data_IF_846856214994
#
_entry.id   IF_846856214994
#
_cell.length_a   1.000
_cell.length_b   1.000
_cell.length_c   1.000
_cell.angle_alpha   90.00
_cell.angle_beta   90.00
_cell.angle_gamma   90.00
#
_symmetry.space_group_name_H-M   'P 1'
#
loop_
_entity.id
_entity.type
_entity.pdbx_description
1 polymer ?
#
# COMPACT_ATOMS: atom_id res chain seq x y z
N UNK A 1 -1.82 26.19 5.86
CA UNK A 1 -2.40 27.16 6.32
C UNK A 1 -3.34 28.15 5.27
N UNK A 2 -2.49 29.01 4.52
CA UNK A 2 -3.10 29.28 3.16
C UNK A 2 -3.84 28.21 2.38
N UNK A 3 -3.63 27.11 2.44
CA UNK A 3 -3.99 25.79 1.43
C UNK A 3 -5.35 25.65 2.00
N UNK A 4 -5.73 25.80 3.40
CA UNK A 4 -7.35 25.18 3.85
C UNK A 4 -8.06 26.16 4.27
N UNK A 5 -7.63 27.30 3.40
CA UNK A 5 -8.85 28.71 3.75
C UNK A 5 -8.92 28.95 4.88
N UNK A 6 -8.15 29.06 5.81
CA UNK A 6 -8.20 29.76 7.31
C UNK A 6 -7.54 30.52 7.72
N UNK A 7 -8.65 31.43 7.99
CA UNK A 7 -8.33 32.89 8.33
C UNK A 7 -8.12 33.08 9.81
N UNK A 8 -6.91 33.77 10.22
CA UNK A 8 -7.02 33.56 11.79
C UNK A 8 -7.29 34.57 12.16
N UNK A 9 -7.54 36.26 11.75
CA UNK A 9 -8.27 36.94 12.14
C UNK A 9 -9.85 36.98 12.07
N UNK A 10 -10.50 35.95 11.57
CA UNK A 10 -12.11 35.85 11.36
C UNK A 10 -12.55 34.51 11.87
N UNK A 11 -11.83 33.30 12.15
CA UNK A 11 -12.38 32.09 12.93
C UNK A 11 -11.00 31.72 13.62
N UNK A 12 -11.46 30.81 14.50
CA UNK A 12 -10.26 30.15 15.49
C UNK A 12 -10.21 28.75 14.63
N UNK A 13 -8.68 28.63 14.91
CA UNK A 13 -7.70 27.85 14.21
C UNK A 13 -8.62 26.27 14.86
N UNK A 14 -8.94 25.38 14.43
CA UNK A 14 -9.59 23.39 14.96
C UNK A 14 -8.51 23.28 15.03
N UNK A 15 -9.22 23.03 16.54
CA UNK A 15 -8.34 22.14 17.85
C UNK A 15 -8.32 20.77 17.56
N UNK A 16 -7.73 20.06 18.38
CA UNK A 16 -7.60 18.75 18.61
C UNK A 16 -9.04 18.33 18.27
N UNK A 17 -9.86 18.40 18.96
CA UNK A 17 -11.01 18.03 19.01
C UNK A 17 -11.89 18.08 17.57
N UNK A 18 -11.55 19.25 17.08
CA UNK A 18 -12.12 19.56 15.81
C UNK A 18 -11.82 18.98 14.74
N UNK A 19 -10.34 18.64 15.05
CA UNK A 19 -9.55 17.40 13.56
C UNK A 19 -10.12 16.36 13.91
N UNK A 20 -9.99 16.02 15.03
CA UNK A 20 -10.62 14.12 15.57
C UNK A 20 -11.86 14.01 15.11
N UNK A 21 -12.92 14.99 15.45
CA UNK A 21 -14.43 14.85 14.98
C UNK A 21 -14.91 14.64 13.02
N UNK A 22 -13.83 15.46 12.46
CA UNK A 22 -13.53 15.78 11.08
C UNK A 22 -13.13 14.39 10.47
N UNK A 23 -12.11 14.01 10.82
CA UNK A 23 -11.48 12.33 10.78
C UNK A 23 -12.66 11.19 10.98
N UNK A 24 -13.52 11.52 12.00
CA UNK A 24 -14.58 10.55 12.27
C UNK A 24 -15.81 10.41 11.47
N UNK A 25 -15.32 11.56 10.79
CA UNK A 25 -16.90 11.93 9.72
C UNK A 25 -16.14 10.80 8.23
N UNK A 26 -14.94 11.46 7.93
CA UNK A 26 -14.46 10.48 7.22
C UNK A 26 -14.41 9.20 6.77
N UNK A 27 -14.13 8.82 8.20
CA UNK A 27 -14.50 7.04 8.64
C UNK A 27 -15.66 6.97 8.50
N UNK A 28 -16.56 7.39 8.89
CA UNK A 28 -17.95 6.79 9.07
C UNK A 28 -18.28 6.96 7.75
N UNK A 29 -17.95 8.04 6.60
CA UNK A 29 -18.91 7.94 5.50
C UNK A 29 -17.39 7.50 4.08
N UNK A 30 -16.36 6.58 4.72
CA UNK A 30 -15.61 5.55 3.97
C UNK A 30 -15.29 6.20 2.98
N UNK A 31 -14.67 7.81 3.29
CA UNK A 31 -14.12 8.80 2.28
C UNK A 31 -12.68 8.51 2.02
N UNK A 32 -11.46 8.14 2.43
CA UNK A 32 -10.51 7.60 1.96
C UNK A 32 -10.46 6.39 0.71
N UNK A 33 -11.72 5.67 0.98
CA UNK A 33 -11.71 4.35 -0.53
C UNK A 33 -12.08 5.53 -1.53
N UNK A 34 -13.23 6.32 -1.27
CA UNK A 34 -14.06 7.76 -2.25
C UNK A 34 -12.55 8.35 -2.89
N UNK A 35 -12.20 8.93 -2.29
CA UNK A 35 -10.85 10.20 -2.75
C UNK A 35 -10.03 8.89 -3.03
N UNK A 36 -9.65 7.74 -2.99
CA UNK A 36 -8.04 6.93 -4.00
C UNK A 36 -9.08 7.05 -5.22
N UNK A 37 -10.52 6.32 -5.00
CA UNK A 37 -10.77 5.95 -6.52
C UNK A 37 -11.16 7.47 -7.32
N UNK A 38 -11.80 8.04 -6.22
CA UNK A 38 -11.45 9.59 -7.12
C UNK A 38 -10.06 10.35 -8.04
N UNK A 39 -8.86 9.89 -6.93
CA UNK A 39 -7.99 10.44 -7.76
C UNK A 39 -7.59 9.47 -8.66
N UNK A 40 -7.86 8.74 -8.71
CA UNK A 40 -7.11 7.61 -9.46
C UNK A 40 -8.01 7.67 -11.20
N UNK A 41 -9.39 8.22 -11.09
CA UNK A 41 -9.85 8.47 -12.29
C UNK A 41 -9.50 9.60 -12.63
N UNK A 42 -8.97 11.08 -12.07
CA UNK A 42 -8.75 11.64 -12.12
C UNK A 42 -7.70 11.31 -12.97
N UNK A 43 -6.06 10.84 -12.55
CA UNK A 43 -5.57 10.63 -12.95
C UNK A 43 -5.30 10.33 -14.52
N UNK A 44 -6.60 9.31 -14.43
CA UNK A 44 -6.89 8.21 -15.55
C UNK A 44 -7.35 9.44 -16.80
N UNK A 45 -8.11 10.78 -16.75
CA UNK A 45 -8.39 11.88 -17.09
C UNK A 45 -7.11 12.86 -17.66
N UNK A 46 -6.32 12.72 -16.77
CA UNK A 46 -5.08 12.93 -17.31
C UNK A 46 -4.01 12.47 -18.27
N UNK A 47 -4.52 11.04 -18.82
CA UNK A 47 -3.66 10.24 -19.52
C UNK A 47 -2.93 9.64 -18.55
N UNK A 48 -2.42 9.26 -17.19
CA UNK A 48 -2.18 8.43 -16.53
C UNK A 48 -3.04 7.58 -16.25
N UNK A 49 -3.07 6.40 -17.04
CA UNK A 49 -3.94 4.94 -16.91
C UNK A 49 -2.96 3.99 -16.17
N UNK A 50 -3.29 2.98 -15.82
CA UNK A 50 -3.27 1.90 -15.07
C UNK A 50 -2.96 0.53 -16.67
N UNK A 51 -1.76 0.20 -17.04
CA UNK A 51 -1.58 -0.62 -17.79
C UNK A 51 -1.80 -1.64 -17.29
N UNK A 52 -1.57 -2.88 -18.65
CA UNK A 52 -1.64 -4.74 -18.19
C UNK A 52 -0.89 -4.90 -17.46
N UNK A 53 0.05 -4.43 -16.30
CA UNK A 53 0.98 -4.86 -15.66
C UNK A 53 1.04 -4.75 -14.31
N UNK A 54 0.58 -5.37 -13.11
CA UNK A 54 0.97 -5.10 -11.99
C UNK A 54 2.04 -5.91 -11.04
N UNK A 55 2.84 -5.11 -10.25
CA UNK A 55 3.62 -5.47 -9.34
C UNK A 55 2.63 -5.21 -7.83
N UNK A 56 2.32 -6.51 -7.61
CA UNK A 56 1.99 -6.92 -5.77
C UNK A 56 3.36 -6.44 -5.06
N UNK A 57 2.84 -5.50 -4.12
CA UNK A 57 4.21 -5.95 -2.40
C UNK A 57 3.42 -5.11 -1.28
N UNK A 58 3.91 -5.82 -0.05
CA UNK A 58 4.16 -5.54 0.86
C UNK A 58 5.01 -5.07 1.94
N UNK A 59 4.19 -3.89 2.50
CA UNK A 59 5.47 -3.34 3.91
C UNK A 59 4.92 -3.27 5.26
N UNK A 60 5.26 -3.51 6.06
CA UNK A 60 5.37 -3.27 7.50
C UNK A 60 5.11 -1.95 8.02
N UNK A 61 4.19 -1.48 8.46
CA UNK A 61 3.76 -0.22 9.13
C UNK A 61 3.61 -0.86 10.62
N UNK A 62 4.74 0.11 11.38
CA UNK A 62 4.64 -0.42 12.59
C UNK A 62 3.79 -0.10 13.66
N UNK A 63 3.60 -0.51 14.79
CA UNK A 63 2.72 -0.10 15.40
C UNK A 63 3.41 -0.33 17.26
N UNK A 64 3.05 0.51 18.15
CA UNK A 64 3.63 0.61 19.55
C UNK A 64 3.35 -0.33 19.95
N UNK A 65 4.15 -1.72 20.49
CA UNK A 65 4.35 -2.55 21.53
C UNK A 65 4.10 -2.72 22.96
N UNK A 66 3.85 -1.18 23.40
CA UNK A 66 3.93 -0.70 24.69
C UNK A 66 2.25 -1.41 25.34
N UNK A 67 2.72 -1.80 26.53
CA UNK A 67 1.49 -2.20 27.18
C UNK A 67 0.94 -0.92 28.07
N UNK A 68 2.33 -0.09 28.22
CA UNK A 68 1.83 1.02 29.23
C UNK A 68 0.38 1.99 28.93
N UNK A 69 -0.08 1.58 29.01
CA UNK A 69 -1.69 2.56 29.39
C UNK A 69 -2.74 1.79 29.93
N UNK A 70 -3.75 2.53 30.07
CA UNK A 70 -5.06 2.66 31.32
C UNK A 70 -5.53 0.86 31.62
N UNK A 71 -5.31 0.53 29.97
CA UNK A 71 -5.83 -0.83 29.71
C UNK A 71 -4.86 -1.92 29.92
N UNK A 72 -3.79 -1.90 30.31
CA UNK A 72 -2.47 -2.58 30.13
C UNK A 72 -2.44 -3.35 28.66
N UNK A 73 -2.53 -3.14 27.83
CA UNK A 73 -3.22 -4.03 26.57
C UNK A 73 -2.29 -3.49 25.29
N UNK A 74 -1.51 -4.50 24.64
CA UNK A 74 -1.55 -3.88 22.95
C UNK A 74 -2.46 -3.61 22.40
N UNK A 75 -2.61 -2.92 21.14
CA UNK A 75 -3.68 -3.16 20.38
C UNK A 75 -4.20 -4.14 19.74
N UNK A 76 -5.01 -5.03 19.97
CA UNK A 76 -5.54 -6.74 20.02
C UNK A 76 -5.44 -6.86 18.02
N UNK A 77 -5.85 -5.79 17.49
CA UNK A 77 -5.75 -5.90 15.64
C UNK A 77 -4.31 -5.76 15.19
N UNK A 78 -3.61 -5.78 16.10
CA UNK A 78 -1.94 -5.74 15.44
C UNK A 78 -1.22 -6.87 16.05
N UNK A 79 -0.26 -7.22 15.00
CA UNK A 79 -0.06 -8.72 15.18
C UNK A 79 1.86 -8.54 14.92
N UNK A 80 2.41 -9.69 15.68
CA UNK A 80 3.82 -9.42 14.92
C UNK A 80 4.17 -10.17 13.65
N UNK A 81 5.29 -10.06 13.31
CA UNK A 81 6.33 -10.62 12.05
C UNK A 81 7.28 -10.95 12.04
N UNK A 82 7.91 -11.92 11.94
CA UNK A 82 9.42 -12.16 11.97
C UNK A 82 9.71 -11.35 9.97
N UNK A 83 10.73 -10.67 9.75
CA UNK A 83 11.40 -10.49 8.37
C UNK A 83 12.79 -10.28 8.42
N UNK A 84 13.57 -11.26 7.88
CA UNK A 84 14.96 -11.75 8.30
C UNK A 84 14.98 -12.00 9.33
N UNK A 85 16.02 -11.56 10.19
CA UNK A 85 16.28 -11.33 11.89
C UNK A 85 15.53 -10.64 13.08
N UNK A 86 14.74 -9.78 12.07
CA UNK A 86 14.28 -8.95 13.13
C UNK A 86 12.62 -8.67 13.51
N UNK A 87 12.02 -8.74 14.46
CA UNK A 87 10.61 -8.71 14.72
C UNK A 87 9.89 -7.33 14.79
N UNK A 88 9.06 -7.75 14.23
CA UNK A 88 8.18 -6.39 13.89
C UNK A 88 6.83 -6.51 14.79
N UNK A 89 5.96 -5.73 15.11
CA UNK A 89 4.73 -5.44 15.32
C UNK A 89 4.13 -4.69 15.08
N UNK A 90 2.84 -4.91 14.40
CA UNK A 90 1.82 -4.05 13.54
C UNK A 90 1.04 -4.80 12.61
N UNK A 91 0.78 -4.00 11.27
CA UNK A 91 -0.26 -4.01 10.41
C UNK A 91 0.71 -4.39 8.99
N UNK A 92 0.23 -4.96 7.90
CA UNK A 92 1.06 -4.68 6.66
C UNK A 92 -0.08 -3.66 5.55
N UNK A 93 0.41 -2.89 4.93
CA UNK A 93 0.22 -2.09 3.84
C UNK A 93 0.13 -2.87 2.59
N UNK A 94 -0.72 -3.50 1.87
CA UNK A 94 -0.34 -4.17 0.92
C UNK A 94 -0.95 -3.19 -0.83
N UNK A 95 -0.04 -3.10 -1.52
CA UNK A 95 -0.41 -2.38 -2.84
C UNK A 95 -0.06 -3.48 -4.38
N UNK A 96 -0.94 -2.89 -4.99
CA UNK A 96 -1.04 -3.40 -6.22
C UNK A 96 -0.61 -2.01 -7.29
N UNK A 97 0.05 -1.92 -7.87
CA UNK A 97 0.83 -0.67 -8.72
C UNK A 97 0.85 -1.18 -10.08
N UNK A 98 1.24 -0.17 -10.72
CA UNK A 98 1.11 -0.11 -12.12
C UNK A 98 2.64 -0.48 -12.06
N UNK A 99 3.48 -1.02 -13.26
CA UNK A 99 4.83 -1.94 -13.94
C UNK A 99 5.32 -0.79 -14.67
N UNK A 100 4.75 0.10 -15.47
CA UNK A 100 4.60 1.53 -16.18
C UNK A 100 5.04 2.62 -15.69
N UNK A 101 4.04 3.52 -14.70
CA UNK A 101 3.56 4.68 -14.29
C UNK A 101 3.83 4.47 -13.23
N UNK A 102 4.37 3.51 -12.32
CA UNK A 102 4.43 3.35 -11.30
C UNK A 102 2.95 3.79 -9.75
N UNK A 103 2.01 3.69 -10.93
CA UNK A 103 0.32 4.18 -9.83
C UNK A 103 -0.12 3.20 -9.42
N UNK A 104 -0.54 3.47 -7.74
CA UNK A 104 -1.09 2.66 -7.13
C UNK A 104 -2.54 2.41 -7.34
N UNK A 105 -3.11 1.26 -7.85
CA UNK A 105 -4.23 1.09 -8.15
C UNK A 105 -5.07 0.00 -7.24
N UNK A 106 -4.56 -0.48 -6.29
CA UNK A 106 -5.32 -1.53 -5.17
C UNK A 106 -4.17 -0.95 -3.96
N UNK A 107 -5.04 -1.43 -2.84
CA UNK A 107 -4.74 -1.00 -1.69
C UNK A 107 -5.26 -1.92 -0.44
N UNK A 108 -4.59 -2.77 0.11
CA UNK A 108 -5.16 -3.94 1.44
C UNK A 108 -4.69 -3.25 2.59
N UNK A 109 -5.41 -3.60 3.66
CA UNK A 109 -4.51 -3.88 5.14
C UNK A 109 -4.67 -4.85 5.64
N UNK A 110 -3.83 -5.17 5.96
CA UNK A 110 -3.78 -6.64 7.37
C UNK A 110 -2.96 -6.98 8.58
N UNK A 111 -3.18 -7.30 9.64
CA UNK A 111 -2.48 -7.72 10.92
C UNK A 111 -1.05 -8.16 10.21
N UNK A 112 -0.10 -7.88 10.52
CA UNK A 112 1.29 -8.08 10.02
C UNK A 112 1.87 -9.41 9.92
N UNK A 113 0.63 -10.61 11.13
CA UNK A 113 1.06 -12.11 10.78
C UNK A 113 0.36 -12.56 9.47
N UNK A 114 -0.51 -12.12 8.90
CA UNK A 114 -1.10 -12.40 7.79
C UNK A 114 -0.20 -12.53 6.68
N UNK A 115 0.16 -13.90 5.53
CA UNK A 115 0.65 -13.64 4.95
C UNK A 115 0.07 -13.00 3.63
N UNK A 116 1.07 -12.75 3.09
CA UNK A 116 0.64 -11.67 2.05
C UNK A 116 0.26 -12.39 0.43
N UNK A 117 0.26 -13.27 0.03
CA UNK A 117 -0.61 -14.60 -0.80
C UNK A 117 -2.07 -14.64 -0.06
N UNK A 118 -2.77 -14.19 0.61
CA UNK A 118 -4.16 -14.12 0.75
C UNK A 118 -4.77 -12.78 0.46
N UNK A 119 -3.76 -11.95 0.44
CA UNK A 119 -4.11 -10.91 0.15
C UNK A 119 -4.52 -10.80 -1.92
N UNK A 120 -3.78 -11.42 -2.52
CA UNK A 120 -3.03 -10.63 -3.66
C UNK A 120 -4.87 -11.20 -4.13
N UNK A 121 -5.82 -11.48 -4.31
CA UNK A 121 -7.26 -11.14 -4.85
C UNK A 121 -7.52 -9.81 -5.09
N UNK A 122 -7.15 -8.81 -3.57
CA UNK A 122 -7.64 -7.75 -3.37
C UNK A 122 -6.46 -6.73 -4.44
N UNK A 123 -5.29 -7.32 -4.81
CA UNK A 123 -4.29 -6.31 -5.49
C UNK A 123 -4.54 -6.52 -7.13
N UNK A 124 -5.65 -6.86 -7.69
CA UNK A 124 -5.77 -7.13 -8.96
C UNK A 124 -6.53 -6.34 -9.39
N UNK A 125 -6.97 -5.35 -10.66
CA UNK A 125 -8.07 -5.11 -11.36
C UNK A 125 -8.50 -5.84 -12.48
N UNK A 126 -7.86 -7.52 -12.71
CA UNK A 126 -8.72 -8.66 -13.53
C UNK A 126 -8.20 -8.10 -15.07
N UNK A 127 -7.59 -6.59 -15.58
CA UNK A 127 -6.95 -6.73 -17.04
C UNK A 127 -5.74 -6.99 -16.76
N UNK A 128 -4.63 -7.11 -15.92
CA UNK A 128 -3.69 -7.91 -16.39
C UNK A 128 -3.70 -8.69 -17.31
N UNK A 129 -2.21 -8.76 -17.94
CA UNK A 129 -1.50 -9.45 -18.89
C UNK A 129 -0.22 -9.99 -17.73
N UNK A 130 0.31 -9.11 -17.00
CA UNK A 130 1.67 -9.68 -16.34
C UNK A 130 1.21 -9.21 -15.12
N UNK A 131 1.74 -10.38 -13.61
CA UNK A 131 1.67 -9.90 -12.42
C UNK A 131 2.85 -10.24 -12.01
N UNK A 132 4.27 -9.26 -10.65
CA UNK A 132 5.20 -9.33 -10.45
C UNK A 132 5.03 -9.37 -9.37
N UNK A 133 5.21 -10.06 -8.26
CA UNK A 133 5.71 -10.52 -6.99
C UNK A 133 6.79 -10.78 -6.26
N UNK A 134 7.32 -10.95 -4.96
CA UNK A 134 8.24 -11.80 -4.35
C UNK A 134 7.50 -12.99 -4.42
N UNK A 135 8.49 -13.74 -3.69
CA UNK A 135 8.79 -15.45 -3.33
C UNK A 135 7.28 -15.62 -2.19
N UNK A 136 6.91 -14.15 -1.57
CA UNK A 136 5.73 -14.16 -0.75
C UNK A 136 4.90 -14.70 -1.56
N UNK A 137 4.56 -14.43 -2.35
CA UNK A 137 3.30 -14.79 -3.98
C UNK A 137 3.38 -16.09 -3.88
N UNK A 138 4.81 -16.79 -3.93
CA UNK A 138 4.63 -18.20 -4.66
C UNK A 138 3.78 -19.44 -4.22
N UNK A 139 3.28 -19.91 -5.57
CA UNK A 139 2.33 -21.45 -5.74
C UNK A 139 0.52 -20.57 -6.03
N UNK A 140 0.76 -19.07 -5.97
CA UNK A 140 -0.45 -18.34 -6.11
C UNK A 140 -1.21 -18.05 -7.80
N UNK A 141 -0.55 -19.28 -8.50
CA UNK A 141 -1.11 -19.11 -9.85
C UNK A 141 -2.55 -19.49 -10.50
N UNK A 142 -3.16 -20.26 -9.60
CA UNK A 142 -4.48 -20.52 -9.67
C UNK A 142 -5.65 -19.30 -9.22
N UNK A 143 -4.87 -18.64 -8.37
CA UNK A 143 -5.28 -17.49 -7.47
C UNK A 143 -5.46 -16.54 -8.74
N UNK A 144 -4.29 -16.13 -9.45
CA UNK A 144 -3.53 -15.45 -10.66
C UNK A 144 -4.46 -15.56 -11.62
N UNK A 145 -5.02 -16.50 -12.40
CA UNK A 145 -5.81 -17.28 -13.23
C UNK A 145 -7.01 -16.77 -13.23
N UNK A 146 -7.43 -16.83 -12.15
CA UNK A 146 -8.74 -16.73 -11.26
C UNK A 146 -9.25 -15.23 -11.77
N UNK A 147 -8.81 -14.41 -10.87
CA UNK A 147 -8.66 -12.57 -11.12
C UNK A 147 -8.11 -12.06 -12.10
N UNK A 148 -7.30 -12.38 -12.73
CA UNK A 148 -6.77 -11.99 -13.92
C UNK A 148 -6.13 -13.13 -14.94
N UNK A 149 -7.12 -13.33 -15.52
CA UNK A 149 -6.97 -14.83 -16.35
C UNK A 149 -6.54 -14.81 -17.78
N UNK A 150 -5.95 -13.58 -18.25
CA UNK A 150 -4.94 -13.18 -18.98
C UNK A 150 -3.48 -12.77 -18.74
N UNK A 151 -3.23 -12.71 -17.43
CA UNK A 151 -1.92 -12.51 -16.95
C UNK A 151 -1.08 -13.78 -17.12
N UNK A 152 -0.08 -13.41 -17.14
CA UNK A 152 1.36 -14.58 -16.93
C UNK A 152 1.89 -13.94 -15.49
N UNK A 153 2.24 -15.01 -14.70
CA UNK A 153 2.65 -14.92 -13.16
C UNK A 153 4.52 -14.54 -13.32
N UNK A 154 4.78 -13.34 -12.70
CA UNK A 154 5.97 -13.38 -12.71
C UNK A 154 6.55 -12.98 -11.18
N UNK A 155 6.17 -14.14 -10.53
CA UNK A 155 6.22 -14.14 -9.34
C UNK A 155 7.65 -14.64 -8.98
N UNK A 156 8.24 -14.14 -8.19
CA UNK A 156 9.95 -14.98 -8.21
C UNK A 156 9.71 -15.82 -7.87
N UNK A 157 10.48 -16.88 -7.93
CA UNK A 157 10.98 -18.57 -7.71
C UNK A 157 11.53 -18.66 -6.18
N UNK A 158 10.70 -19.18 -5.49
CA UNK A 158 11.01 -19.81 -3.67
C UNK A 158 12.39 -20.96 -3.82
N UNK A 159 13.24 -20.51 -3.30
CA UNK A 159 14.09 -21.98 -2.67
C UNK A 159 13.37 -22.76 -1.62
N UNK A 160 13.33 -23.85 -1.73
CA UNK A 160 12.79 -25.17 -0.65
C UNK A 160 13.74 -26.12 -0.01
N UNK A 161 13.40 -26.31 1.04
CA UNK A 161 14.22 -27.14 2.10
C UNK A 161 15.30 -28.20 1.06
N UNK A 162 16.04 -28.54 0.91
CA UNK A 162 17.40 -29.66 0.12
C UNK A 162 16.91 -29.05 -1.59
N UNK A 163 16.47 -28.00 -2.21
CA UNK A 163 16.29 -27.53 -3.30
C UNK A 163 16.53 -26.03 -3.16
N UNK A 164 17.62 -25.28 -3.74
CA UNK A 164 18.28 -24.20 -3.91
C UNK A 164 18.04 -23.93 -5.33
N UNK A 165 17.87 -22.16 -5.24
CA UNK A 165 17.71 -22.13 -6.16
C UNK A 165 18.82 -21.81 -7.58
N UNK A 166 18.57 -23.30 -9.03
CA UNK A 166 19.39 -22.77 -9.42
C UNK A 166 20.15 -21.47 -10.37
N UNK A 167 21.31 -21.16 -10.98
CA UNK A 167 22.04 -19.82 -11.37
C UNK A 167 20.67 -19.29 -12.35
N UNK A 168 19.72 -20.59 -13.15
CA UNK A 168 18.78 -19.77 -13.88
C UNK A 168 17.73 -19.12 -13.65
N UNK A 169 17.73 -19.88 -12.57
CA UNK A 169 16.48 -19.61 -11.40
C UNK A 169 16.81 -17.85 -11.05
N UNK A 170 17.92 -17.68 -10.28
CA UNK A 170 18.69 -16.41 -10.09
C UNK A 170 18.57 -15.45 -10.74
N UNK A 171 19.03 -15.40 -11.59
CA UNK A 171 19.39 -14.84 -13.65
C UNK A 171 17.80 -14.56 -13.96
N UNK A 172 16.61 -14.98 -13.80
CA UNK A 172 15.34 -14.79 -13.91
C UNK A 172 14.60 -13.82 -12.69
N UNK A 173 15.17 -14.19 -11.25
CA UNK A 173 14.51 -13.41 -10.20
C UNK A 173 15.44 -12.38 -9.89
N UNK A 174 16.56 -11.91 -10.24
CA UNK A 174 17.23 -10.42 -10.53
C UNK A 174 16.68 -9.58 -11.52
N UNK A 175 16.45 -10.08 -12.67
CA UNK A 175 15.35 -9.23 -14.08
C UNK A 175 14.05 -8.88 -13.34
N UNK A 176 13.36 -10.08 -12.90
CA UNK A 176 12.00 -9.65 -11.62
C UNK A 176 12.14 -8.43 -10.60
N UNK A 177 12.92 -8.61 -9.89
CA UNK A 177 13.73 -7.61 -8.90
C UNK A 177 13.52 -5.92 -9.60
N UNK A 178 14.41 -6.49 -11.05
CA UNK A 178 14.36 -4.63 -11.50
C UNK A 178 12.96 -4.23 -11.84
N UNK A 179 12.28 -4.88 -12.37
CA UNK A 179 10.77 -4.18 -12.61
C UNK A 179 10.37 -3.98 -10.90
N UNK A 180 10.21 -4.89 -10.01
CA UNK A 180 9.68 -4.94 -8.68
C UNK A 180 9.96 -3.80 -8.02
N UNK A 181 11.29 -3.13 -8.52
CA UNK A 181 12.30 -2.00 -7.51
C UNK A 181 10.85 -1.01 -7.63
N UNK A 182 10.31 -0.87 -8.95
CA UNK A 182 9.75 0.41 -9.21
C UNK A 182 8.55 0.35 -7.95
N UNK A 183 8.32 0.01 -7.37
CA UNK A 183 7.32 -0.18 -6.23
C UNK A 183 7.70 0.63 -5.21
N UNK A 184 9.35 0.18 -4.63
CA UNK A 184 9.61 1.02 -3.47
C UNK A 184 9.07 2.66 -3.56
N UNK A 185 9.01 3.09 -4.79
CA UNK A 185 9.26 4.59 -5.16
C UNK A 185 7.66 4.91 -4.06
N UNK A 186 6.70 4.30 -4.17
CA UNK A 186 5.40 4.13 -3.44
C UNK A 186 5.34 4.08 -1.95
N UNK A 187 6.28 3.06 -1.85
CA UNK A 187 6.69 2.69 -0.40
C UNK A 187 7.43 3.83 0.35
N UNK A 188 8.70 4.82 -0.57
CA UNK A 188 8.90 5.93 -0.17
C UNK A 188 8.29 7.01 0.28
N UNK A 189 7.71 7.06 -0.91
CA UNK A 189 6.70 8.51 -0.86
C UNK A 189 5.88 7.96 0.60
N UNK A 190 5.37 7.03 1.01
CA UNK A 190 4.73 6.51 2.25
C UNK A 190 4.96 7.00 3.30
N UNK A 191 6.24 6.44 3.61
CA UNK A 191 7.05 5.74 4.82
C UNK A 191 8.13 7.41 5.20
N UNK A 192 8.56 7.66 4.18
CA UNK A 192 9.41 8.57 4.13
C UNK A 192 9.02 10.27 4.33
N UNK A 193 8.59 10.25 2.79
CA UNK A 193 7.54 12.42 2.57
C UNK A 193 6.75 12.01 3.65
N UNK A 194 6.02 11.11 3.38
CA UNK A 194 4.28 11.52 4.01
C UNK A 194 4.84 10.92 6.22
N UNK A 195 5.93 10.69 5.94
CA UNK A 195 6.57 10.16 7.38
C UNK A 195 5.84 9.24 8.28
N UNK A 196 4.66 8.55 7.17
CA UNK A 196 3.99 7.35 7.78
C UNK A 196 4.74 5.81 8.12
N UNK A 197 6.02 6.00 8.59
CA UNK A 197 6.31 4.65 8.93
C UNK A 197 5.64 3.48 10.23
N UNK A 198 4.81 4.31 11.32
CA UNK A 198 4.47 4.15 12.49
C UNK A 198 2.86 4.17 12.24
N UNK A 199 1.96 3.82 12.94
CA UNK A 199 0.72 3.57 12.67
C UNK A 199 0.28 4.76 13.46
N UNK A 200 -0.67 5.68 13.13
CA UNK A 200 -1.31 6.88 14.46
C UNK A 200 -2.62 6.53 14.71
N UNK A 201 -3.15 5.45 14.54
CA UNK A 201 -4.73 4.72 15.04
C UNK A 201 -4.34 3.72 16.25
N UNK A 202 -5.85 3.11 16.56
CA UNK A 202 -5.73 2.05 17.72
C UNK A 202 -6.23 1.48 16.49
N UNK A 203 -6.81 0.03 16.01
CA UNK A 203 -7.72 -0.85 15.25
C UNK A 203 -7.29 -0.45 13.81
N UNK A 204 -7.14 -2.12 13.04
CA UNK A 204 -7.24 -1.85 11.44
C UNK A 204 -7.85 -0.90 10.62
N UNK A 205 -8.90 -0.69 11.13
CA UNK A 205 -9.91 0.02 10.16
C UNK A 205 -9.79 1.02 10.12
N UNK A 206 -9.30 2.74 11.20
CA UNK A 206 -8.84 3.79 11.16
C UNK A 206 -7.61 3.46 10.43
N UNK A 207 -6.73 2.55 10.25
CA UNK A 207 -5.44 2.49 9.45
C UNK A 207 -5.55 2.03 8.28
N UNK A 208 -6.34 1.60 7.83
CA UNK A 208 -6.89 1.24 6.34
C UNK A 208 -7.66 2.44 5.78
N UNK A 209 -8.20 3.22 6.37
CA UNK A 209 -8.75 4.52 5.65
C UNK A 209 -7.52 5.46 5.47
N UNK A 210 -6.66 5.50 6.61
CA UNK A 210 -5.57 6.48 6.54
C UNK A 210 -4.58 6.11 5.38
N UNK A 211 -4.45 4.62 5.25
CA UNK A 211 -3.69 3.86 4.03
C UNK A 211 -4.11 4.60 2.51
N UNK A 212 -5.64 4.41 2.14
CA UNK A 212 -6.19 4.46 1.10
C UNK A 212 -5.84 6.48 0.61
N UNK A 213 -6.15 7.44 1.85
CA UNK A 213 -5.47 8.31 1.42
C UNK A 213 -4.53 9.00 1.39
N UNK A 214 -3.46 8.17 2.14
CA UNK A 214 -1.85 7.80 1.83
C UNK A 214 -1.85 7.43 0.27
N UNK A 215 -2.25 6.98 -0.48
CA UNK A 215 -1.78 5.88 -1.49
C UNK A 215 -2.33 6.74 -2.29
N UNK A 216 -3.62 7.55 -2.20
CA UNK A 216 -4.31 8.48 -3.63
C UNK A 216 -3.23 9.51 -3.22
N UNK A 217 -2.91 10.24 -2.40
CA UNK A 217 -2.23 11.68 -2.13
C UNK A 217 -0.67 11.10 -2.68
N UNK A 218 -0.11 9.95 -2.69
CA UNK A 218 1.38 9.37 -3.07
C UNK A 218 1.32 9.16 -4.85
N UNK A 219 0.23 8.45 -5.11
CA UNK A 219 -0.27 8.67 -6.67
C UNK A 219 -0.14 10.35 -7.52
N UNK A 220 -0.32 11.47 -6.67
CA UNK A 220 -0.69 12.51 -7.04
C UNK A 220 0.99 13.11 -6.90
N UNK A 221 1.62 12.57 -5.56
CA UNK A 221 3.32 13.06 -5.66
C UNK A 221 3.70 12.31 -6.47
N UNK A 222 3.55 11.48 -7.29
CA UNK A 222 4.49 10.73 -8.17
C UNK A 222 4.57 11.43 -9.51
N UNK A 223 2.53 11.25 -10.11
CA UNK A 223 2.20 11.75 -10.97
C UNK A 223 2.45 13.79 -11.25
N UNK A 224 3.22 14.43 -9.90
CA UNK A 224 3.71 15.86 -10.00
C UNK A 224 3.90 16.60 -11.19
N UNK A 225 5.30 16.17 -11.23
CA UNK A 225 6.20 16.78 -12.39
C UNK A 225 5.00 16.75 -13.45
N UNK A 226 4.55 15.54 -13.86
CA UNK A 226 3.80 15.95 -15.67
C UNK A 226 2.43 16.65 -15.06
N UNK A 227 1.57 16.89 -14.06
CA UNK A 227 0.47 17.40 -13.45
C UNK A 227 1.06 18.56 -13.81
N UNK A 228 1.90 19.13 -13.50
CA UNK A 228 2.31 20.34 -13.34
C UNK A 228 2.74 21.01 -14.56
N UNK A 229 3.31 20.19 -15.36
CA UNK A 229 3.49 20.70 -16.79
C UNK A 229 2.96 20.64 -17.76
N UNK A 230 1.60 20.04 -17.31
CA UNK A 230 0.62 20.63 -18.45
C UNK A 230 -0.37 21.49 -18.08
N UNK A 231 -0.03 22.57 -17.12
CA UNK A 231 -0.41 23.89 -16.46
C UNK A 231 0.58 24.80 -17.20
#
# INVERSE_FOLDING_TARGET
RQFVGIDLGREPVPDETTICKFRHLLEAHELGKQLFTQIGEYLTKQGLQVSRGTIVDATIISAPSSTKNRTKERDPEMHQTKKGNQWYFGMKAHIGVDSQTTLIHSVAATAANVHDSQVLPKLLHGEETRVWGDAAYSGQRDVIRQYAPKAKSFVQAKAHRHRPLSETERGRNRTKSKVRAKVEHAFLVIKRIFGWAKVRYRGLAKNTHWLQISCGLANLYVARRRLLAET
#
